data_IF_957527487805
#
_entry.id   IF_957527487805
#
_cell.length_a   1.000
_cell.length_b   1.000
_cell.length_c   1.000
_cell.angle_alpha   90.00
_cell.angle_beta   90.00
_cell.angle_gamma   90.00
#
_symmetry.space_group_name_H-M   'P 1'
#
loop_
_entity.id
_entity.type
_entity.pdbx_description
1 polymer ?
#
# COMPACT_ATOMS: atom_id res chain seq x y z
N UNK A 1 -14.55 15.85 -14.68
CA UNK A 1 -14.23 14.32 -14.63
C UNK A 1 -15.27 13.71 -15.88
N UNK A 2 -16.64 13.50 -15.29
CA UNK A 2 -17.25 12.93 -16.63
C UNK A 2 -17.44 13.15 -17.98
N UNK A 3 -16.92 14.61 -18.44
CA UNK A 3 -17.10 14.87 -19.48
C UNK A 3 -15.68 13.84 -20.24
N UNK A 4 -14.77 13.73 -19.63
CA UNK A 4 -13.62 12.68 -20.24
C UNK A 4 -13.50 11.28 -20.10
N UNK A 5 -14.26 11.03 -18.86
CA UNK A 5 -14.42 9.46 -18.07
C UNK A 5 -16.07 8.77 -17.76
N UNK A 6 -16.54 9.10 -18.50
CA UNK A 6 -18.08 9.01 -18.90
C UNK A 6 -18.14 7.31 -17.31
N UNK A 7 -19.00 7.68 -16.91
CA UNK A 7 -20.11 6.08 -16.14
C UNK A 7 -18.16 5.56 -15.07
N UNK A 8 -16.98 6.63 -14.87
CA UNK A 8 -16.08 6.45 -13.70
C UNK A 8 -16.43 5.85 -12.65
N UNK A 9 -16.13 5.02 -12.22
CA UNK A 9 -16.06 3.88 -10.81
C UNK A 9 -14.51 3.95 -10.19
N UNK A 10 -15.21 3.99 -8.65
CA UNK A 10 -13.52 3.91 -8.35
C UNK A 10 -14.11 2.60 -6.97
N UNK A 11 -12.37 2.13 -7.08
CA UNK A 11 -12.47 0.95 -5.92
C UNK A 11 -10.89 1.82 -5.51
N UNK A 12 -11.34 1.96 -4.35
CA UNK A 12 -10.29 2.02 -3.27
C UNK A 12 -9.57 1.08 -1.69
N UNK A 13 -8.83 0.83 -2.31
CA UNK A 13 -8.24 0.09 -1.45
C UNK A 13 -6.93 0.61 -0.23
N UNK A 14 -7.45 0.51 0.70
CA UNK A 14 -6.65 0.47 2.24
C UNK A 14 -6.19 -0.64 2.62
N UNK A 15 -5.16 -0.15 3.77
CA UNK A 15 -4.21 -1.03 4.12
C UNK A 15 -4.21 -0.59 5.85
N UNK A 16 -4.49 -1.87 6.61
CA UNK A 16 -4.72 -1.20 7.81
C UNK A 16 -3.66 -1.31 8.69
N UNK A 17 -2.55 -1.77 8.41
CA UNK A 17 -0.86 -1.76 8.89
C UNK A 17 -0.38 -0.86 8.13
N UNK A 18 -0.46 0.92 8.47
CA UNK A 18 -0.02 1.57 7.95
C UNK A 18 1.52 1.24 7.85
N UNK A 19 2.21 1.17 8.41
CA UNK A 19 3.57 0.64 9.30
C UNK A 19 4.53 -0.32 8.04
N UNK A 20 3.50 -1.46 8.02
CA UNK A 20 4.27 -2.33 6.83
C UNK A 20 3.88 -1.26 5.55
N UNK A 21 2.48 -0.58 5.17
CA UNK A 21 2.53 -0.43 3.67
C UNK A 21 3.64 1.03 3.78
N UNK A 22 3.99 1.72 4.16
CA UNK A 22 5.15 2.78 4.93
C UNK A 22 6.56 2.10 4.39
N UNK A 23 6.59 0.57 5.13
CA UNK A 23 7.83 -0.15 5.03
C UNK A 23 8.41 -0.55 3.41
N UNK A 24 6.87 -1.06 3.06
CA UNK A 24 7.04 -1.47 1.54
C UNK A 24 6.96 -0.17 0.54
N UNK A 25 6.67 1.12 0.83
CA UNK A 25 6.70 1.88 0.41
C UNK A 25 7.96 2.52 0.23
N UNK A 26 8.72 2.96 1.26
CA UNK A 26 10.32 2.56 1.55
C UNK A 26 11.05 1.80 0.56
N UNK A 27 10.84 0.72 0.96
CA UNK A 27 11.72 -0.38 -0.11
C UNK A 27 11.10 -0.28 -1.27
N UNK A 28 9.83 0.08 -1.88
CA UNK A 28 10.05 0.30 -3.08
C UNK A 28 10.73 1.88 -3.73
N UNK A 29 10.64 2.14 -3.22
CA UNK A 29 11.75 3.95 -3.43
C UNK A 29 13.38 4.01 -3.43
N UNK A 30 13.53 2.99 -2.60
CA UNK A 30 14.86 2.81 -3.07
C UNK A 30 15.35 1.44 -4.04
N UNK A 31 14.31 0.72 -4.93
CA UNK A 31 14.27 -0.24 -5.55
C UNK A 31 14.46 0.78 -7.03
N UNK A 32 13.53 1.85 -7.15
CA UNK A 32 13.64 2.55 -8.20
C UNK A 32 14.26 4.11 -8.19
N UNK A 33 15.26 4.00 -7.11
CA UNK A 33 15.75 5.38 -7.07
C UNK A 33 17.47 5.35 -7.79
N UNK A 34 17.48 4.22 -9.22
CA UNK A 34 18.52 4.20 -9.93
C UNK A 34 17.65 4.36 -11.87
N UNK A 35 16.78 4.83 -11.77
CA UNK A 35 16.83 5.49 -13.43
C UNK A 35 16.16 6.65 -13.58
N UNK A 36 17.60 7.70 -13.24
CA UNK A 36 17.77 8.85 -14.49
C UNK A 36 19.35 8.93 -14.59
N UNK A 37 19.71 8.40 -15.65
CA UNK A 37 21.22 8.81 -16.53
C UNK A 37 22.31 7.89 -16.36
N UNK A 38 22.41 6.89 -15.58
CA UNK A 38 23.30 5.69 -15.65
C UNK A 38 23.04 4.64 -16.12
N UNK A 39 23.80 3.67 -16.92
CA UNK A 39 23.44 2.21 -17.41
C UNK A 39 23.36 1.52 -15.95
N UNK A 40 22.25 0.56 -15.80
CA UNK A 40 21.94 -0.05 -14.92
C UNK A 40 22.71 -0.54 -13.91
N UNK A 41 23.33 0.22 -12.83
CA UNK A 41 23.93 -0.52 -12.05
C UNK A 41 22.96 -1.21 -11.04
N UNK A 42 22.95 -2.40 -10.63
CA UNK A 42 22.23 -3.09 -9.62
C UNK A 42 22.07 -2.39 -8.83
N UNK A 43 20.39 -1.83 -8.66
CA UNK A 43 19.80 -1.44 -7.66
C UNK A 43 20.36 -2.34 -5.92
N UNK A 44 21.25 -1.96 -5.51
CA UNK A 44 21.34 -2.34 -4.17
C UNK A 44 20.43 -2.65 -3.29
N UNK A 45 20.21 -3.90 -2.39
CA UNK A 45 19.38 -4.77 -1.65
C UNK A 45 18.56 -3.43 -0.37
N UNK A 46 17.28 -2.94 -0.82
CA UNK A 46 16.86 -1.77 0.58
C UNK A 46 17.33 -2.18 1.73
N UNK A 47 18.09 -0.77 2.32
CA UNK A 47 18.41 -1.20 3.69
C UNK A 47 17.65 -0.31 4.29
N UNK A 48 17.37 -0.89 5.97
CA UNK A 48 16.91 -0.38 6.74
C UNK A 48 16.98 0.65 6.96
N UNK A 49 16.08 2.21 7.11
CA UNK A 49 16.17 3.70 6.97
C UNK A 49 14.85 4.19 8.22
N UNK A 50 14.82 4.01 9.61
CA UNK A 50 14.00 4.84 10.10
C UNK A 50 13.56 6.29 9.59
N UNK A 51 14.37 7.13 9.22
CA UNK A 51 13.75 8.58 9.09
C UNK A 51 13.42 8.28 7.87
N UNK A 52 13.76 7.43 6.39
CA UNK A 52 12.35 7.53 5.27
C UNK A 52 11.75 6.25 5.55
N UNK A 53 11.40 5.44 6.73
CA UNK A 53 10.24 5.18 6.97
C UNK A 53 9.24 5.72 7.47
N UNK A 54 9.19 7.07 8.22
CA UNK A 54 9.01 8.22 9.14
C UNK A 54 8.60 8.82 8.34
N UNK A 55 9.18 9.38 7.18
CA UNK A 55 8.67 10.11 5.80
C UNK A 55 7.60 9.17 5.52
N UNK A 56 7.93 8.05 5.05
CA UNK A 56 6.51 7.27 4.19
C UNK A 56 5.39 7.40 5.06
N UNK A 57 5.19 7.29 6.35
CA UNK A 57 4.15 6.91 7.17
C UNK A 57 3.33 8.00 7.06
N UNK A 58 3.64 9.58 6.65
CA UNK A 58 3.60 10.86 7.04
C UNK A 58 2.60 10.89 5.48
N UNK A 59 3.38 10.54 4.23
CA UNK A 59 2.90 10.46 2.97
C UNK A 59 1.72 9.67 2.89
N UNK A 60 2.16 8.03 3.81
CA UNK A 60 0.93 7.67 3.44
C UNK A 60 -0.62 8.06 4.05
N UNK A 61 -0.55 8.53 5.20
CA UNK A 61 -1.40 9.73 5.81
C UNK A 61 -2.08 10.61 4.90
N UNK A 62 -1.37 11.38 4.65
CA UNK A 62 -1.54 12.61 3.82
C UNK A 62 -2.13 11.70 2.42
N UNK A 63 -1.80 10.95 2.04
CA UNK A 63 -2.49 9.88 0.88
C UNK A 63 -4.35 9.09 1.08
N UNK A 64 -4.38 8.83 1.89
CA UNK A 64 -5.55 8.66 2.25
C UNK A 64 -6.24 9.94 2.92
N UNK A 65 -5.88 11.01 3.25
CA UNK A 65 -6.64 12.30 3.76
C UNK A 65 -6.86 12.55 2.71
N UNK A 66 -5.77 13.01 1.44
CA UNK A 66 -6.30 13.62 -0.11
C UNK A 66 -7.55 13.11 -0.37
N UNK A 67 -7.69 11.76 -0.55
CA UNK A 67 -8.22 10.86 -1.14
C UNK A 67 -9.73 10.79 -0.77
N UNK A 68 -9.92 10.59 0.62
CA UNK A 68 -10.74 10.81 1.82
C UNK A 68 -11.73 11.97 1.33
N UNK A 69 -10.93 13.49 1.36
CA UNK A 69 -11.10 14.39 1.26
C UNK A 69 -11.77 14.75 -0.31
N UNK A 70 -11.20 14.15 -1.42
CA UNK A 70 -11.94 14.31 -2.76
C UNK A 70 -13.43 13.04 -2.96
N UNK A 71 -13.16 12.08 -2.29
CA UNK A 71 -14.48 11.49 -2.36
C UNK A 71 -15.75 12.46 -1.41
N UNK A 72 -15.41 12.61 -0.38
CA UNK A 72 -16.89 13.86 0.04
C UNK A 72 -16.67 14.94 -0.44
N UNK A 73 -15.90 15.68 -1.25
CA UNK A 73 -15.95 17.12 -1.97
C UNK A 73 -16.81 16.49 -2.90
N UNK A 74 -16.65 15.09 -3.70
CA UNK A 74 -17.06 14.84 -5.19
C UNK A 74 -18.42 14.21 -4.89
N UNK A 75 -19.21 13.96 -3.47
CA UNK A 75 -20.34 13.27 -3.31
C UNK A 75 -20.25 11.73 -3.81
N UNK A 76 -18.78 10.86 -3.84
CA UNK A 76 -17.98 9.80 -4.84
C UNK A 76 -18.44 9.12 -3.50
N UNK A 77 -18.62 7.60 -3.60
CA UNK A 77 -18.82 6.35 -3.40
C UNK A 77 -18.24 5.35 -3.75
N UNK A 78 -16.51 5.15 -3.18
CA UNK A 78 -15.68 4.22 -3.44
C UNK A 78 -16.28 3.31 -3.45
N UNK A 79 -16.07 1.74 -4.09
CA UNK A 79 -15.98 0.30 -3.53
C UNK A 79 -14.76 -0.18 -2.68
N UNK A 80 -15.03 -0.02 -1.65
CA UNK A 80 -13.73 -0.02 -0.40
C UNK A 80 -13.15 -1.31 -0.62
N UNK A 81 -11.85 -1.65 -0.32
CA UNK A 81 -11.55 -3.22 0.02
C UNK A 81 -10.39 -2.49 1.29
N UNK A 82 -10.29 -3.10 2.34
CA UNK A 82 -9.10 -3.54 3.06
C UNK A 82 -8.27 -4.75 2.31
N UNK A 83 -7.04 -4.35 2.65
CA UNK A 83 -5.92 -5.44 1.73
C UNK A 83 -5.81 -6.75 2.13
N UNK A 84 -6.06 -6.62 3.80
CA UNK A 84 -5.71 -7.83 4.60
C UNK A 84 -6.77 -8.97 4.46
N UNK A 85 -8.26 -7.97 4.31
CA UNK A 85 -9.55 -8.77 4.03
C UNK A 85 -9.03 -9.24 2.20
N UNK A 86 -8.83 -8.59 1.28
CA UNK A 86 -8.30 -8.74 0.01
C UNK A 86 -7.66 -9.77 -0.07
N UNK A 87 -6.65 -9.97 0.89
CA UNK A 87 -5.37 -11.32 0.72
C UNK A 87 -5.72 -12.40 1.29
N UNK A 88 -6.28 -12.38 2.30
CA UNK A 88 -7.33 -13.15 2.86
C UNK A 88 -8.03 -13.87 2.15
N UNK A 89 -8.85 -13.34 1.98
CA UNK A 89 -10.55 -13.64 0.91
C UNK A 89 -10.26 -13.11 -0.74
N UNK A 90 -9.03 -13.46 -1.56
CA UNK A 90 -9.09 -13.41 -2.76
C UNK A 90 -10.08 -13.03 -3.59
N UNK A 91 -10.19 -14.64 -3.71
CA UNK A 91 -11.74 -14.67 -4.41
C UNK A 91 -13.46 -13.83 -4.64
N UNK A 92 -13.60 -14.26 -3.25
CA UNK A 92 -14.86 -13.34 -2.96
C UNK A 92 -14.79 -11.90 -2.97
N UNK A 93 -12.91 -11.11 -2.59
CA UNK A 93 -12.94 -9.54 -2.67
C UNK A 93 -12.90 -9.27 -3.90
N UNK A 94 -12.39 -10.31 -4.82
CA UNK A 94 -11.84 -9.75 -6.34
C UNK A 94 -13.73 -9.90 -7.03
N UNK A 95 -14.66 -11.40 -6.69
CA UNK A 95 -15.61 -11.18 -7.14
C UNK A 95 -16.79 -10.17 -6.64
N UNK A 96 -16.65 -9.67 -6.07
CA UNK A 96 -17.49 -8.46 -5.32
C UNK A 96 -16.80 -7.29 -6.05
N UNK A 97 -15.66 -7.08 -6.29
CA UNK A 97 -14.99 -5.99 -7.17
C UNK A 97 -15.74 -6.12 -8.46
N UNK A 98 -15.55 -7.21 -9.08
CA UNK A 98 -16.14 -7.32 -10.49
C UNK A 98 -17.65 -7.10 -10.33
N UNK A 99 -18.49 -7.25 -9.57
CA UNK A 99 -19.47 -7.41 -9.65
C UNK A 99 -20.03 -5.79 -9.53
N UNK A 100 -19.39 -5.00 -8.40
CA UNK A 100 -19.41 -3.56 -8.34
C UNK A 100 -18.90 -3.32 -9.95
N UNK A 101 -17.98 -3.60 -10.38
CA UNK A 101 -17.75 -2.67 -11.77
C UNK A 101 -18.53 -3.35 -13.12
N UNK A 102 -19.64 -4.39 -12.67
CA UNK A 102 -20.30 -5.07 -13.51
C UNK A 102 -19.86 -5.48 -14.76
N UNK A 103 -18.91 -5.95 -14.84
CA UNK A 103 -18.00 -7.21 -15.37
C UNK A 103 -18.43 -8.82 -14.98
N UNK A 104 -18.99 -9.28 -16.15
CA UNK A 104 -19.08 -11.11 -16.04
C UNK A 104 -17.88 -11.71 -16.68
N UNK A 105 -17.49 -12.72 -15.70
CA UNK A 105 -15.93 -13.77 -16.00
C UNK A 105 -16.80 -15.01 -16.98
N UNK A 106 -16.57 -14.97 -17.71
CA UNK A 106 -16.72 -16.77 -18.05
C UNK A 106 -16.41 -17.41 -17.06
N UNK A 107 -16.79 -18.79 -17.35
CA UNK A 107 -16.43 -19.73 -16.38
C UNK A 107 -15.84 -20.68 -16.31
N UNK A 108 -15.02 -20.36 -17.40
CA UNK A 108 -13.71 -20.91 -16.89
C UNK A 108 -12.51 -19.88 -16.84
N UNK A 109 -12.88 -18.81 -16.22
CA UNK A 109 -11.56 -18.15 -15.58
C UNK A 109 -11.62 -18.44 -14.40
N UNK A 110 -10.39 -19.34 -13.96
CA UNK A 110 -10.27 -19.52 -12.19
C UNK A 110 -9.56 -18.33 -11.35
N UNK A 111 -10.30 -17.40 -10.36
CA UNK A 111 -9.23 -16.45 -9.74
C UNK A 111 -8.62 -16.60 -8.80
N UNK A 112 -6.99 -17.01 -9.25
CA UNK A 112 -6.60 -17.16 -8.14
C UNK A 112 -5.15 -15.99 -7.53
N UNK A 113 -5.15 -16.17 -6.47
CA UNK A 113 -4.06 -14.97 -6.16
C UNK A 113 -2.56 -15.34 -6.14
N UNK A 114 -2.20 -14.23 -6.45
CA UNK A 114 -0.51 -13.93 -6.75
C UNK A 114 0.33 -14.80 -6.46
N UNK A 115 1.47 -15.21 -7.05
CA UNK A 115 2.29 -16.22 -6.47
C UNK A 115 3.73 -15.47 -5.54
N UNK A 116 3.92 -14.02 -5.25
CA UNK A 116 4.90 -13.14 -5.44
C UNK A 116 5.20 -12.92 -3.98
N UNK A 117 4.68 -13.36 -2.72
CA UNK A 117 4.44 -13.47 -1.20
C UNK A 117 5.73 -13.44 -0.47
N UNK A 118 6.56 -14.41 -1.08
CA UNK A 118 7.31 -14.97 0.47
C UNK A 118 8.51 -14.35 1.16
N UNK A 119 9.23 -13.46 -0.22
CA UNK A 119 10.62 -13.00 0.49
C UNK A 119 10.22 -11.57 1.00
N UNK A 120 9.40 -10.77 -0.05
CA UNK A 120 9.21 -9.39 0.49
C UNK A 120 8.15 -9.16 2.07
N UNK A 121 8.37 -10.59 2.59
CA UNK A 121 7.26 -10.24 4.06
C UNK A 121 8.18 -10.76 4.98
N UNK A 122 9.98 -11.05 4.89
CA UNK A 122 10.55 -11.53 5.57
C UNK A 122 11.20 -10.28 5.95
N UNK A 123 11.93 -9.83 5.20
CA UNK A 123 12.73 -8.07 5.42
C UNK A 123 11.49 -7.38 5.92
N UNK A 124 10.23 -7.15 5.67
CA UNK A 124 9.18 -6.00 6.10
C UNK A 124 9.11 -6.24 7.75
N UNK A 125 9.09 -7.74 7.79
CA UNK A 125 8.34 -7.88 9.56
C UNK A 125 10.22 -7.17 10.71
N UNK A 126 11.54 -7.60 9.75
CA UNK A 126 12.80 -7.27 10.30
C UNK A 126 12.47 -5.99 10.78
N UNK A 127 12.14 -4.92 9.52
CA UNK A 127 12.22 -3.35 9.63
C UNK A 127 11.01 -2.93 10.22
N UNK A 128 9.87 -4.08 10.67
CA UNK A 128 8.51 -3.17 11.29
C UNK A 128 9.63 -3.53 13.19
N UNK A 129 9.99 -4.60 13.12
CA UNK A 129 10.48 -5.26 14.73
C UNK A 129 11.71 -3.82 15.00
N UNK A 130 12.64 -3.29 14.27
CA UNK A 130 14.02 -2.24 14.67
C UNK A 130 12.79 -0.88 14.20
N UNK A 131 12.29 -0.59 13.74
CA UNK A 131 11.07 0.48 13.70
C UNK A 131 10.60 0.51 15.10
N UNK A 132 9.82 -0.48 15.52
CA UNK A 132 8.90 -0.32 16.84
C UNK A 132 9.52 -0.29 17.93
N UNK A 133 11.01 -0.88 18.08
CA UNK A 133 12.14 -0.85 18.85
C UNK A 133 12.97 0.38 19.13
N UNK A 134 13.34 0.95 18.28
CA UNK A 134 13.78 2.57 18.08
C UNK A 134 12.73 3.08 18.54
N UNK A 135 11.30 3.45 17.99
CA UNK A 135 10.41 4.11 18.53
C UNK A 135 9.78 4.26 19.88
N UNK A 136 10.30 2.74 20.91
CA UNK A 136 9.98 2.66 22.01
C UNK A 136 10.96 3.40 22.97
N UNK A 137 12.09 3.36 22.35
CA UNK A 137 13.95 3.43 23.11
C UNK A 137 13.16 5.47 23.51
N UNK A 138 12.89 5.89 21.97
CA UNK A 138 12.79 7.42 21.46
C UNK A 138 11.49 8.25 22.77
N UNK A 139 10.17 7.25 22.60
CA UNK A 139 9.28 7.71 23.43
C UNK A 139 9.96 7.74 25.14
N UNK A 140 10.49 6.25 25.80
CA UNK A 140 11.21 6.35 27.11
C UNK A 140 11.79 7.48 27.14
N UNK A 141 12.33 7.70 26.45
CA UNK A 141 13.82 8.91 26.59
C UNK A 141 13.05 10.24 26.47
N UNK A 142 12.20 10.54 26.19
CA UNK A 142 11.40 11.60 26.38
C UNK A 142 10.18 11.40 27.27
N UNK A 143 9.94 10.57 28.13
CA UNK A 143 9.15 10.48 29.23
C UNK A 143 10.18 10.54 30.49
N UNK A 144 11.31 10.89 30.25
CA UNK A 144 12.28 11.28 31.59
C UNK A 144 12.69 13.03 31.59
N UNK A 145 12.06 13.87 30.54
CA UNK A 145 12.49 15.34 30.52
C UNK A 145 11.21 15.74 30.79
#
# INVERSE_FOLDING_TARGET
MQKALPHLKFIYIRRRDRLRQAISKARALQSDMWRSDAPAAPAGEPEFDAGLISHCILDVTREEEIWSDFFARNGIEPFRLEYEDFARHYERSLAAALDFLSIRLPHSVKLTPPRTERQADAISAEWEARYKALSAKRSELLSYV
#
